data_IF_184102734014
#
_entry.id   IF_184102734014
#
_cell.length_a   1.000
_cell.length_b   1.000
_cell.length_c   1.000
_cell.angle_alpha   90.00
_cell.angle_beta   90.00
_cell.angle_gamma   90.00
#
_symmetry.space_group_name_H-M   'P 1'
#
loop_
_entity.id
_entity.type
_entity.pdbx_description
1 polymer ?
#
# COMPACT_ATOMS: atom_id res chain seq x y z
N UNK A 1 57.81 -64.50 21.19
CA UNK A 1 57.16 -63.49 21.37
C UNK A 1 56.52 -62.49 20.29
N UNK A 2 55.16 -63.21 19.56
CA UNK A 2 54.56 -62.35 18.94
C UNK A 2 53.47 -62.20 19.82
N UNK A 3 52.77 -61.24 19.74
CA UNK A 3 51.31 -60.83 19.99
C UNK A 3 50.90 -59.20 20.47
N UNK A 4 52.33 -58.55 21.07
CA UNK A 4 52.58 -57.09 21.28
C UNK A 4 52.17 -55.74 20.55
N UNK A 5 51.49 -56.07 19.24
CA UNK A 5 51.69 -54.82 17.97
C UNK A 5 49.90 -54.78 17.51
N UNK A 6 48.94 -55.02 18.01
CA UNK A 6 47.81 -54.75 17.84
C UNK A 6 47.25 -53.50 18.83
N UNK A 7 47.30 -52.79 19.28
CA UNK A 7 47.34 -51.56 19.65
C UNK A 7 47.04 -50.11 19.37
N UNK A 8 47.64 -49.74 18.09
CA UNK A 8 47.76 -48.66 17.60
C UNK A 8 47.06 -48.75 15.88
N UNK A 9 46.08 -49.19 16.62
CA UNK A 9 44.70 -49.13 14.83
C UNK A 9 43.27 -48.83 15.58
N UNK A 10 43.13 -47.86 16.30
CA UNK A 10 41.84 -47.21 16.84
C UNK A 10 41.70 -45.90 16.50
N UNK A 11 42.80 -45.68 14.85
CA UNK A 11 42.29 -44.32 14.11
C UNK A 11 40.58 -44.32 13.75
N UNK A 12 39.80 -43.26 14.09
CA UNK A 12 39.08 -42.44 13.45
C UNK A 12 37.99 -43.09 12.59
N UNK A 13 37.20 -43.35 13.93
CA UNK A 13 35.25 -43.57 12.69
C UNK A 13 34.68 -42.61 13.81
N UNK A 14 35.01 -41.32 14.12
CA UNK A 14 34.34 -40.40 14.28
C UNK A 14 33.31 -40.41 13.19
N UNK A 15 31.66 -40.70 13.68
CA UNK A 15 30.65 -40.18 12.13
C UNK A 15 30.89 -38.59 12.47
N UNK A 16 31.42 -38.01 11.22
CA UNK A 16 30.85 -36.97 10.86
C UNK A 16 29.44 -37.17 10.58
N UNK A 17 28.91 -36.70 11.34
CA UNK A 17 27.54 -36.01 11.98
C UNK A 17 27.46 -34.75 10.98
N UNK A 18 27.21 -34.95 9.45
CA UNK A 18 26.53 -33.53 8.87
C UNK A 18 26.18 -32.52 9.63
N UNK A 19 26.78 -31.90 10.44
CA UNK A 19 26.41 -30.76 11.41
C UNK A 19 25.27 -30.05 9.90
N UNK A 20 23.75 -30.17 10.25
CA UNK A 20 23.34 -28.81 9.99
C UNK A 20 23.13 -27.82 10.61
N UNK A 21 23.99 -26.71 10.13
CA UNK A 21 24.13 -25.69 11.34
C UNK A 21 22.92 -25.10 11.42
N UNK A 22 22.91 -25.08 12.89
CA UNK A 22 21.73 -24.67 13.71
C UNK A 22 21.75 -22.45 13.28
N UNK A 23 20.45 -22.25 13.84
CA UNK A 23 19.86 -21.21 13.49
C UNK A 23 20.87 -20.36 14.37
N UNK A 24 21.22 -21.05 15.89
CA UNK A 24 21.63 -20.00 16.89
C UNK A 24 23.31 -20.15 16.56
N UNK A 25 23.74 -20.77 15.59
CA UNK A 25 25.11 -20.53 15.01
C UNK A 25 25.02 -19.99 13.88
N UNK A 26 24.02 -19.87 13.42
CA UNK A 26 24.23 -18.51 12.07
C UNK A 26 23.78 -17.38 12.42
N UNK A 27 23.09 -16.95 13.19
CA UNK A 27 22.52 -16.00 13.56
C UNK A 27 24.08 -14.73 13.29
N UNK A 28 24.88 -15.01 14.70
CA UNK A 28 25.65 -14.20 15.24
C UNK A 28 26.86 -13.83 13.68
N UNK A 29 26.92 -15.34 12.80
CA UNK A 29 27.51 -14.52 11.88
C UNK A 29 27.03 -14.22 10.58
N UNK A 30 25.59 -14.31 10.40
CA UNK A 30 24.54 -13.61 9.54
C UNK A 30 24.67 -11.83 9.59
N UNK A 31 24.67 -11.52 11.89
CA UNK A 31 25.05 -10.27 12.02
C UNK A 31 26.27 -9.76 11.73
N UNK A 32 27.11 -10.43 11.67
CA UNK A 32 28.45 -9.92 10.94
C UNK A 32 28.62 -9.84 9.66
N UNK A 33 27.35 -9.79 8.92
CA UNK A 33 27.42 -9.53 7.26
C UNK A 33 27.49 -10.34 6.48
N UNK A 34 28.02 -12.14 7.16
CA UNK A 34 28.17 -13.14 6.19
C UNK A 34 27.28 -13.28 5.21
N UNK A 35 27.01 -12.88 4.22
CA UNK A 35 26.38 -13.67 3.27
C UNK A 35 25.88 -15.04 2.68
N UNK A 36 27.03 -15.92 3.49
CA UNK A 36 26.52 -16.95 3.37
C UNK A 36 26.11 -17.60 4.65
N UNK A 37 26.35 -17.39 5.72
CA UNK A 37 25.63 -17.25 6.88
C UNK A 37 23.75 -16.61 6.74
N UNK A 38 23.92 -15.40 6.23
CA UNK A 38 22.67 -14.96 5.93
C UNK A 38 21.68 -15.98 5.28
N UNK A 39 22.38 -16.13 3.95
CA UNK A 39 21.31 -17.56 2.92
C UNK A 39 20.78 -18.54 3.42
N UNK A 40 22.28 -19.23 3.75
CA UNK A 40 21.93 -20.66 4.85
C UNK A 40 21.18 -20.00 6.18
N UNK A 41 20.49 -18.99 6.59
CA UNK A 41 19.90 -18.82 7.84
C UNK A 41 18.21 -18.46 7.13
N UNK A 42 18.28 -17.75 5.88
CA UNK A 42 16.95 -17.91 5.62
C UNK A 42 16.30 -19.22 4.60
N UNK A 43 17.43 -19.85 4.48
CA UNK A 43 16.93 -21.58 3.97
C UNK A 43 16.45 -22.10 5.48
N UNK A 44 16.51 -22.09 6.82
CA UNK A 44 16.15 -22.51 7.42
C UNK A 44 14.84 -22.08 7.91
N UNK A 45 14.70 -21.06 8.10
CA UNK A 45 13.08 -19.99 8.08
C UNK A 45 12.51 -20.53 7.33
N UNK A 46 12.91 -20.20 6.12
CA UNK A 46 11.86 -20.94 4.68
C UNK A 46 11.20 -22.38 5.04
N UNK A 47 12.34 -23.18 5.75
CA UNK A 47 12.02 -25.02 5.70
C UNK A 47 10.78 -25.12 7.10
N UNK A 48 10.76 -24.47 7.74
CA UNK A 48 10.03 -24.78 9.07
C UNK A 48 8.44 -23.82 8.74
N UNK A 49 8.17 -23.45 7.77
CA UNK A 49 6.53 -23.23 7.33
C UNK A 49 5.71 -22.64 7.70
N UNK A 50 5.86 -21.76 8.99
CA UNK A 50 5.08 -20.60 8.88
C UNK A 50 5.11 -19.63 8.47
N UNK A 51 4.22 -18.48 9.12
CA UNK A 51 4.01 -17.26 8.36
C UNK A 51 5.39 -16.14 8.72
N UNK A 52 5.64 -16.32 10.11
CA UNK A 52 6.51 -15.71 10.89
C UNK A 52 8.09 -16.56 10.65
N UNK A 53 8.50 -17.47 9.67
CA UNK A 53 9.22 -18.04 9.59
C UNK A 53 9.69 -17.33 8.28
N UNK A 54 8.34 -17.00 7.38
CA UNK A 54 8.88 -16.90 6.10
C UNK A 54 9.33 -15.41 6.11
N UNK A 55 8.74 -14.32 7.44
CA UNK A 55 8.90 -12.89 7.18
C UNK A 55 10.84 -12.85 7.87
N UNK A 56 10.88 -14.36 8.45
CA UNK A 56 12.52 -14.26 8.89
C UNK A 56 13.39 -14.36 7.35
N UNK A 57 13.13 -15.69 6.73
CA UNK A 57 13.24 -15.79 6.11
C UNK A 57 13.80 -14.51 4.37
N UNK A 58 12.39 -13.80 4.27
CA UNK A 58 12.56 -12.56 3.62
C UNK A 58 13.52 -11.57 4.01
N UNK A 59 13.42 -11.37 5.55
CA UNK A 59 14.33 -10.76 5.99
C UNK A 59 16.41 -10.88 5.51
N UNK A 60 16.26 -12.32 5.98
CA UNK A 60 18.12 -12.51 5.40
C UNK A 60 18.08 -12.62 4.06
N UNK A 61 17.20 -13.37 3.47
CA UNK A 61 17.55 -13.36 2.43
C UNK A 61 17.62 -11.79 1.77
N UNK A 62 16.83 -11.46 1.82
CA UNK A 62 16.91 -9.23 1.49
C UNK A 62 18.93 -8.98 2.03
N UNK A 63 18.81 -9.39 3.11
CA UNK A 63 20.44 -9.10 3.52
C UNK A 63 21.24 -9.79 2.29
N UNK A 64 21.64 -10.73 2.46
CA UNK A 64 22.23 -11.24 1.45
C UNK A 64 22.33 -11.10 -0.18
N UNK A 65 20.73 -10.67 -0.48
CA UNK A 65 20.88 -9.77 -2.05
C UNK A 65 21.17 -8.60 -2.15
N UNK A 66 21.26 -8.06 -1.45
CA UNK A 66 22.10 -6.47 -1.17
C UNK A 66 23.46 -6.60 -1.41
N UNK A 67 23.88 -7.76 -1.36
CA UNK A 67 25.36 -8.19 -1.11
C UNK A 67 25.59 -8.56 -2.39
N UNK A 68 24.48 -9.03 -3.61
CA UNK A 68 24.46 -9.17 -4.90
C UNK A 68 24.87 -11.39 -5.12
N UNK A 69 23.94 -11.72 -3.75
CA UNK A 69 24.21 -13.21 -3.83
C UNK A 69 23.02 -13.35 -4.30
N UNK A 70 23.24 -14.27 -5.69
CA UNK A 70 22.61 -14.70 -6.79
C UNK A 70 21.62 -15.64 -6.28
N UNK A 71 21.54 -16.64 -5.54
CA UNK A 71 21.09 -17.43 -5.11
C UNK A 71 19.78 -16.06 -4.28
N UNK A 72 20.41 -15.60 -3.25
CA UNK A 72 18.98 -15.01 -2.33
C UNK A 72 18.10 -13.83 -3.39
N UNK A 73 18.82 -13.49 -4.00
CA UNK A 73 17.90 -12.53 -5.24
C UNK A 73 16.66 -13.25 -5.82
N UNK A 74 17.20 -14.74 -6.45
CA UNK A 74 16.46 -15.34 -6.99
C UNK A 74 14.93 -16.14 -5.70
N UNK A 75 15.61 -16.66 -5.20
CA UNK A 75 14.71 -16.74 -3.50
C UNK A 75 13.83 -15.42 -3.04
N UNK A 76 14.18 -14.47 -3.43
CA UNK A 76 13.53 -13.31 -3.09
C UNK A 76 12.48 -13.24 -3.59
N UNK A 77 13.13 -13.44 -5.20
CA UNK A 77 11.53 -12.94 -6.34
C UNK A 77 10.17 -13.85 -6.08
N UNK A 78 10.88 -15.45 -5.70
CA UNK A 78 10.43 -16.40 -5.36
C UNK A 78 9.21 -16.24 -3.92
N UNK A 79 9.62 -15.51 -3.30
CA UNK A 79 9.07 -15.19 -2.11
C UNK A 79 7.84 -14.56 -2.14
N UNK A 80 8.25 -13.00 -2.77
CA UNK A 80 7.35 -12.18 -3.31
C UNK A 80 6.46 -12.52 -4.40
N UNK A 81 6.52 -13.52 -5.38
CA UNK A 81 5.61 -14.01 -6.31
C UNK A 81 4.57 -15.01 -5.37
N UNK A 82 5.21 -15.71 -4.51
CA UNK A 82 3.98 -16.45 -3.90
C UNK A 82 3.38 -15.91 -2.59
N UNK A 83 3.60 -14.68 -2.30
CA UNK A 83 3.37 -13.53 -1.01
C UNK A 83 3.72 -14.81 0.43
N UNK A 84 4.99 -15.23 0.63
CA UNK A 84 5.03 -16.33 1.68
C UNK A 84 6.13 -14.99 2.70
N UNK A 85 5.26 -14.82 3.53
CA UNK A 85 6.23 -13.60 4.74
C UNK A 85 5.43 -12.33 3.94
N UNK A 86 4.94 -11.86 2.97
CA UNK A 86 4.69 -10.94 3.04
C UNK A 86 3.42 -10.88 1.81
N UNK A 87 2.70 -10.15 1.83
CA UNK A 87 1.41 -9.57 0.88
C UNK A 87 2.46 -9.79 -0.69
N UNK A 88 1.76 -10.69 -1.93
CA UNK A 88 2.20 -11.05 -3.20
C UNK A 88 2.43 -9.85 -4.03
N UNK A 89 3.67 -9.54 -4.21
CA UNK A 89 4.26 -8.30 -5.49
C UNK A 89 5.35 -8.46 -5.95
N UNK A 90 4.28 -8.70 -7.35
CA UNK A 90 4.81 -9.08 -8.73
C UNK A 90 6.14 -7.73 -9.17
N UNK A 91 6.08 -6.45 -8.48
CA UNK A 91 6.82 -5.56 -8.72
C UNK A 91 8.24 -5.90 -8.16
N UNK A 92 8.16 -6.23 -6.95
CA UNK A 92 9.21 -6.45 -6.41
C UNK A 92 10.03 -8.01 -6.90
N UNK A 93 9.26 -8.94 -7.07
CA UNK A 93 9.70 -9.80 -8.09
C UNK A 93 10.51 -9.71 -9.32
N UNK A 94 9.72 -8.72 -9.75
CA UNK A 94 9.95 -8.74 -11.41
C UNK A 94 11.77 -7.48 -11.30
N UNK A 95 11.84 -6.90 -10.05
CA UNK A 95 13.12 -6.02 -9.76
C UNK A 95 13.81 -7.11 -9.57
N UNK A 96 13.85 -8.07 -8.65
CA UNK A 96 14.91 -8.98 -8.01
C UNK A 96 15.54 -9.81 -9.09
N UNK A 97 14.41 -10.21 -10.00
CA UNK A 97 14.65 -11.05 -11.43
C UNK A 97 15.64 -9.92 -12.41
N UNK A 98 14.94 -8.93 -12.95
CA UNK A 98 15.42 -7.97 -13.79
C UNK A 98 16.63 -7.75 -13.54
N UNK A 99 16.95 -7.20 -12.14
CA UNK A 99 18.68 -7.25 -11.88
C UNK A 99 19.41 -8.17 -12.40
N UNK A 100 18.91 -9.54 -11.48
CA UNK A 100 19.69 -10.80 -12.07
C UNK A 100 19.64 -11.18 -13.39
N UNK A 101 18.92 -10.91 -14.41
CA UNK A 101 19.34 -10.93 -15.49
C UNK A 101 19.93 -10.35 -16.23
N UNK A 102 19.86 -8.98 -15.87
CA UNK A 102 21.27 -8.07 -16.42
C UNK A 102 22.71 -8.40 -15.78
N UNK A 103 22.80 -8.71 -14.90
CA UNK A 103 24.03 -9.63 -14.48
C UNK A 103 24.40 -11.04 -15.33
N UNK A 104 23.44 -11.35 -16.53
CA UNK A 104 23.32 -12.36 -17.09
C UNK A 104 23.25 -13.98 -16.72
N UNK A 105 22.16 -13.69 -15.62
CA UNK A 105 21.45 -14.86 -15.29
C UNK A 105 20.41 -15.45 -16.27
N UNK A 106 20.43 -16.47 -16.93
CA UNK A 106 19.52 -16.64 -17.76
C UNK A 106 18.43 -17.69 -17.64
N UNK A 107 18.01 -18.28 -15.98
CA UNK A 107 17.16 -18.59 -15.16
C UNK A 107 16.19 -17.37 -14.51
N UNK A 108 16.85 -16.46 -14.38
CA UNK A 108 15.85 -14.80 -14.26
C UNK A 108 15.68 -14.69 -15.20
N UNK A 109 16.02 -14.52 -16.42
CA UNK A 109 15.86 -14.48 -17.93
C UNK A 109 14.22 -15.06 -17.94
N UNK A 110 14.30 -16.09 -18.10
CA UNK A 110 13.32 -17.41 -18.41
C UNK A 110 11.97 -17.00 -17.48
N UNK A 111 12.78 -16.85 -16.11
CA UNK A 111 11.80 -16.54 -15.01
C UNK A 111 11.04 -15.45 -15.24
N UNK A 112 11.30 -14.06 -15.92
CA UNK A 112 10.59 -13.17 -16.01
C UNK A 112 9.85 -13.73 -17.30
N UNK A 113 9.89 -14.21 -18.22
CA UNK A 113 9.50 -14.69 -19.48
C UNK A 113 8.14 -15.27 -19.11
N UNK A 114 8.73 -16.28 -18.06
CA UNK A 114 7.26 -17.13 -17.78
C UNK A 114 6.14 -16.71 -17.11
N UNK A 115 6.84 -15.32 -16.22
CA UNK A 115 5.92 -14.75 -15.68
C UNK A 115 5.00 -14.08 -16.68
N UNK A 116 5.57 -12.99 -17.51
CA UNK A 116 4.27 -12.75 -18.74
C UNK A 116 3.34 -13.61 -19.24
N UNK A 117 3.98 -14.52 -19.36
CA UNK A 117 3.12 -15.60 -20.03
C UNK A 117 2.31 -16.07 -19.13
N UNK A 118 2.46 -15.96 -18.38
CA UNK A 118 1.06 -16.78 -17.34
C UNK A 118 0.26 -15.27 -16.72
N UNK A 119 0.68 -14.08 -16.56
CA UNK A 119 0.19 -12.80 -16.32
C UNK A 119 -0.91 -12.65 -17.04
N UNK A 120 -2.52 -12.66 -16.49
CA UNK A 120 -3.78 -12.14 -17.13
C UNK A 120 -3.60 -10.44 -17.76
N UNK A 121 -2.93 -10.23 -16.70
CA UNK A 121 -3.19 -8.41 -16.78
C UNK A 121 -1.82 -8.42 -17.22
N UNK A 122 -1.70 -7.07 -18.25
CA UNK A 122 -0.73 -6.87 -18.61
C UNK A 122 0.17 -5.94 -18.09
N UNK A 123 1.32 -5.62 -18.01
CA UNK A 123 2.22 -5.00 -16.60
C UNK A 123 2.23 -3.72 -17.51
N UNK A 124 1.45 -2.46 -16.86
CA UNK A 124 1.46 -0.93 -17.36
C UNK A 124 2.86 -0.59 -18.04
N UNK A 125 2.71 -0.07 -18.84
CA UNK A 125 4.27 0.45 -19.27
C UNK A 125 4.63 1.54 -18.31
N UNK A 126 4.34 2.13 -17.82
CA UNK A 126 4.73 3.25 -16.68
C UNK A 126 5.74 2.17 -15.69
N UNK A 127 5.06 0.94 -15.07
CA UNK A 127 5.14 0.16 -14.40
C UNK A 127 6.65 -0.50 -15.22
N UNK A 128 6.43 -1.02 -15.72
CA UNK A 128 7.90 -1.71 -16.67
C UNK A 128 8.64 -0.63 -16.75
N UNK A 129 8.99 1.20 -16.92
CA UNK A 129 9.54 2.25 -16.90
C UNK A 129 10.11 2.29 -15.54
N UNK A 130 9.36 2.21 -14.41
CA UNK A 130 9.88 2.33 -12.86
C UNK A 130 11.06 1.93 -12.60
N UNK A 131 10.57 0.51 -13.40
CA UNK A 131 11.34 -0.44 -12.98
C UNK A 131 12.83 -0.67 -13.52
N UNK A 132 12.77 -0.27 -15.11
CA UNK A 132 14.24 0.00 -15.33
C UNK A 132 14.96 1.19 -14.70
N UNK A 133 14.48 2.42 -14.61
CA UNK A 133 14.81 3.68 -14.45
C UNK A 133 15.08 3.18 -12.95
N UNK A 134 14.08 2.64 -11.88
CA UNK A 134 15.05 1.91 -10.46
C UNK A 134 16.15 1.32 -10.62
N UNK A 135 16.54 0.49 -11.22
CA UNK A 135 17.50 -0.70 -11.48
C UNK A 135 18.74 0.50 -12.19
N UNK A 136 18.89 1.41 -13.14
CA UNK A 136 19.58 2.32 -13.68
C UNK A 136 20.02 3.13 -12.65
N UNK A 137 19.37 3.52 -11.73
CA UNK A 137 19.99 4.80 -10.77
C UNK A 137 21.00 4.93 -9.97
N UNK A 138 21.54 3.63 -10.12
CA UNK A 138 22.91 3.28 -9.68
C UNK A 138 24.07 3.58 -10.37
N UNK A 139 23.64 3.94 -12.05
CA UNK A 139 25.02 4.13 -12.65
C UNK A 139 24.58 5.16 -13.74
N UNK A 140 23.70 5.95 -13.60
CA UNK A 140 23.13 6.62 -14.50
C UNK A 140 22.16 8.15 -13.96
N UNK A 141 21.90 9.22 -13.97
CA UNK A 141 22.08 10.52 -13.23
C UNK A 141 20.30 10.56 -14.08
N UNK A 142 20.60 10.44 -15.29
CA UNK A 142 19.56 10.08 -16.34
C UNK A 142 18.46 9.42 -15.70
N UNK A 143 18.94 8.20 -15.04
CA UNK A 143 17.56 7.31 -14.73
C UNK A 143 17.07 8.06 -13.56
N UNK A 144 17.46 8.77 -13.00
CA UNK A 144 16.88 9.92 -11.61
C UNK A 144 15.75 10.59 -12.10
N UNK A 145 16.37 11.24 -12.92
CA UNK A 145 15.19 12.47 -14.34
C UNK A 145 13.84 11.20 -14.78
N UNK A 146 14.35 10.03 -15.32
CA UNK A 146 13.50 9.25 -15.77
C UNK A 146 12.17 9.21 -14.41
N UNK A 147 13.44 8.46 -13.72
CA UNK A 147 12.20 7.65 -12.87
C UNK A 147 11.37 8.92 -12.47
N UNK A 148 11.58 9.95 -12.12
CA UNK A 148 11.06 11.30 -11.14
C UNK A 148 9.38 11.59 -12.58
N UNK A 149 10.12 11.44 -13.49
CA UNK A 149 8.90 11.84 -14.79
C UNK A 149 7.88 10.60 -14.62
N UNK A 150 8.21 9.27 -14.45
CA UNK A 150 7.38 7.94 -14.07
C UNK A 150 6.83 8.22 -13.28
N UNK A 151 7.06 8.84 -11.86
CA UNK A 151 6.19 8.96 -10.26
C UNK A 151 5.34 9.78 -10.63
N UNK A 152 5.84 10.97 -11.34
CA UNK A 152 5.09 12.04 -11.93
C UNK A 152 3.84 11.79 -12.44
N UNK A 153 3.89 10.89 -13.62
CA UNK A 153 3.08 10.62 -14.69
C UNK A 153 2.11 9.88 -13.95
N UNK A 154 2.39 8.87 -13.19
CA UNK A 154 1.86 7.62 -11.98
C UNK A 154 0.61 8.44 -11.15
N UNK A 155 1.12 9.59 -11.02
CA UNK A 155 0.99 10.10 -9.80
C UNK A 155 -0.56 10.98 -10.63
N UNK A 156 -0.59 11.53 -11.98
CA UNK A 156 -1.08 12.31 -12.61
C UNK A 156 -2.29 11.59 -13.17
N UNK A 157 -2.10 9.99 -13.65
CA UNK A 157 -2.91 9.37 -14.03
C UNK A 157 -4.05 8.81 -13.01
N UNK A 158 -3.55 8.57 -11.51
CA UNK A 158 -3.80 8.31 -10.03
C UNK A 158 -5.48 9.50 -9.76
N UNK A 159 -4.94 10.91 -9.90
CA UNK A 159 -5.61 11.67 -9.66
C UNK A 159 -6.50 11.86 -10.79
N UNK A 160 -5.87 11.71 -12.37
CA UNK A 160 -7.01 11.91 -13.63
C UNK A 160 -8.58 10.86 -13.29
N UNK A 161 -8.00 9.48 -12.74
CA UNK A 161 -9.11 7.88 -12.34
C UNK A 161 -9.69 8.69 -11.12
N UNK A 162 -9.47 9.44 -9.81
CA UNK A 162 -10.04 9.71 -8.78
C UNK A 162 -10.84 11.20 -9.05
N UNK A 163 -10.31 11.74 -10.20
CA UNK A 163 -11.65 12.90 -10.87
C UNK A 163 -12.63 12.57 -11.62
N UNK A 164 -12.39 11.07 -12.36
CA UNK A 164 -13.44 10.61 -13.75
C UNK A 164 -13.93 9.86 -12.29
N UNK A 165 -13.71 9.01 -11.59
CA UNK A 165 -14.91 8.17 -10.59
C UNK A 165 -15.81 8.74 -9.92
N UNK A 166 -15.61 10.46 -9.49
CA UNK A 166 -16.06 11.52 -8.61
C UNK A 166 -17.30 11.76 -10.10
N UNK A 167 -16.41 12.40 -11.02
CA UNK A 167 -17.41 12.56 -12.23
C UNK A 167 -18.53 11.84 -12.74
N UNK A 168 -18.47 10.35 -12.47
CA UNK A 168 -19.27 8.99 -12.57
C UNK A 168 -20.15 9.36 -11.76
N UNK A 169 -19.92 9.57 -10.09
CA UNK A 169 -20.76 9.52 -9.24
C UNK A 169 -21.68 11.27 -9.01
N UNK A 170 -21.34 11.82 -9.96
CA UNK A 170 -21.99 13.05 -9.56
C UNK A 170 -23.54 12.58 -10.68
N UNK A 171 -22.90 12.34 -12.31
CA UNK A 171 -23.93 11.75 -13.22
C UNK A 171 -24.60 10.50 -12.26
N UNK A 172 -24.43 10.24 -11.38
CA UNK A 172 -25.52 8.79 -11.16
C UNK A 172 -26.31 9.88 -9.68
N UNK A 173 -26.09 10.89 -9.61
CA UNK A 173 -27.06 11.03 -8.69
C UNK A 173 -28.26 12.85 -9.56
N UNK A 174 -27.77 12.71 -11.09
CA UNK A 174 -28.35 13.45 -10.99
C UNK A 174 -30.07 13.29 -11.24
N UNK A 175 -30.56 14.24 -10.49
CA UNK A 175 -32.19 13.79 -10.76
C UNK A 175 -32.91 14.26 -12.05
N UNK A 176 -32.62 13.20 -12.84
CA UNK A 176 -33.68 12.80 -14.77
C UNK A 176 -33.99 11.77 -14.59
N UNK A 177 -34.94 11.26 -14.63
CA UNK A 177 -35.93 10.53 -15.04
C UNK A 177 -35.97 9.09 -14.84
N UNK A 178 -36.85 8.90 -13.40
CA UNK A 178 -37.24 7.36 -13.21
C UNK A 178 -38.77 7.68 -13.30
N UNK A 179 -39.43 7.60 -14.67
CA UNK A 179 -40.73 6.91 -14.82
C UNK A 179 -41.21 6.41 -13.45
N UNK A 180 -41.77 6.48 -13.12
CA UNK A 180 -43.08 5.43 -11.86
C UNK A 180 -43.42 4.52 -12.87
N UNK A 181 -43.58 3.04 -12.29
CA UNK A 181 -44.48 2.36 -12.79
C UNK A 181 -44.30 1.05 -11.71
N UNK A 182 -45.27 0.99 -10.99
CA UNK A 182 -45.68 0.43 -9.54
C UNK A 182 -46.72 -1.16 -10.31
N UNK A 183 -46.08 -2.50 -10.09
CA UNK A 183 -47.00 -3.14 -10.00
C UNK A 183 -46.90 -4.28 -9.17
N UNK A 184 -48.03 -4.81 -8.25
CA UNK A 184 -47.54 -5.73 -7.14
C UNK A 184 -47.86 -6.93 -7.64
N UNK A 185 -46.82 -8.09 -6.90
CA UNK A 185 -47.87 -9.20 -6.28
C UNK A 185 -47.01 -9.71 -5.71
N UNK A 186 -47.48 -9.90 -4.40
CA UNK A 186 -48.00 -11.20 -3.55
C UNK A 186 -47.95 -12.82 -3.21
N UNK A 187 -48.04 -13.22 -2.09
CA UNK A 187 -47.50 -14.60 -1.70
C UNK A 187 -46.83 -15.82 -2.07
N UNK A 188 -47.12 -16.52 -1.31
CA UNK A 188 -47.15 -17.22 0.18
C UNK A 188 -46.38 -19.13 0.06
N UNK A 189 -46.45 -19.06 1.70
CA UNK A 189 -46.53 -20.63 2.57
C UNK A 189 -45.06 -21.66 2.79
N UNK A 190 -44.64 -21.88 3.50
CA UNK A 190 -44.51 -23.07 4.34
C UNK A 190 -45.30 -24.37 4.00
N UNK A 191 -45.38 -25.55 4.90
CA UNK A 191 -44.04 -26.57 5.16
C UNK A 191 -44.08 -28.10 4.97
N UNK A 192 -43.12 -28.49 6.04
CA UNK A 192 -43.65 -30.18 6.63
C UNK A 192 -42.72 -31.34 6.22
N UNK A 193 -42.38 -32.50 6.61
CA UNK A 193 -42.59 -32.74 8.32
C UNK A 193 -41.72 -34.60 8.10
N UNK A 194 -41.15 -34.64 9.20
CA UNK A 194 -41.82 -36.08 10.34
C UNK A 194 -40.85 -36.55 10.84
N UNK A 195 -40.10 -36.69 12.04
CA UNK A 195 -40.31 -37.53 13.39
C UNK A 195 -40.12 -39.30 13.14
N UNK A 196 -38.56 -39.88 14.15
CA UNK A 196 -39.47 -39.92 15.55
C UNK A 196 -38.61 -40.58 16.43
N UNK A 197 -38.82 -40.50 17.48
CA UNK A 197 -38.60 -41.77 18.68
C UNK A 197 -37.51 -41.77 19.71
N UNK A 198 -37.86 -41.91 21.36
CA UNK A 198 -37.23 -42.58 22.54
C UNK A 198 -36.68 -41.74 22.97
N UNK A 199 -37.22 -42.02 24.54
CA UNK A 199 -36.73 -41.62 25.77
C UNK A 199 -36.25 -42.04 26.70
N UNK A 200 -35.28 -42.42 27.07
CA UNK A 200 -34.75 -42.97 28.04
C UNK A 200 -33.32 -42.53 29.14
N UNK A 201 -32.86 -40.97 28.48
CA UNK A 201 -31.82 -40.12 28.95
C UNK A 201 -32.27 -38.76 29.45
N UNK A 202 -33.97 -38.44 29.17
CA UNK A 202 -34.14 -37.09 29.91
C UNK A 202 -33.45 -36.07 30.70
N UNK A 203 -33.31 -36.47 31.79
CA UNK A 203 -33.04 -35.40 32.79
C UNK A 203 -31.28 -34.97 32.31
N UNK A 204 -29.99 -36.00 31.37
CA UNK A 204 -28.89 -35.29 31.58
C UNK A 204 -29.17 -34.46 29.74
N UNK A 205 -30.07 -35.03 29.12
CA UNK A 205 -30.60 -34.40 27.51
C UNK A 205 -31.14 -33.30 27.45
N UNK A 206 -31.94 -32.59 29.11
CA UNK A 206 -32.30 -31.29 29.09
C UNK A 206 -31.81 -30.70 29.65
N UNK A 207 -30.51 -30.95 30.86
CA UNK A 207 -29.63 -30.40 31.30
C UNK A 207 -28.65 -29.83 30.10
N UNK A 208 -28.72 -30.76 29.28
CA UNK A 208 -27.55 -30.64 28.09
C UNK A 208 -27.93 -29.48 26.89
N UNK A 209 -29.54 -29.82 26.72
CA UNK A 209 -30.11 -28.91 26.53
C UNK A 209 -30.38 -27.23 26.43
N UNK A 210 -30.54 -27.34 27.95
CA UNK A 210 -30.61 -26.08 28.76
C UNK A 210 -29.29 -25.17 28.94
N UNK A 211 -27.92 -26.22 29.20
CA UNK A 211 -26.92 -25.28 29.06
C UNK A 211 -26.35 -25.15 27.74
N UNK A 212 -26.54 -25.74 26.61
CA UNK A 212 -26.58 -25.61 25.63
C UNK A 212 -27.52 -24.29 24.65
N UNK A 213 -28.61 -24.21 24.75
CA UNK A 213 -29.25 -23.06 25.34
C UNK A 213 -28.59 -21.89 25.80
N UNK A 214 -28.10 -21.76 27.00
CA UNK A 214 -27.68 -21.11 28.11
C UNK A 214 -26.48 -20.57 26.87
N UNK A 215 -25.39 -21.29 26.80
CA UNK A 215 -24.13 -21.27 25.80
C UNK A 215 -24.90 -20.17 24.54
N UNK A 216 -25.84 -20.92 23.79
CA UNK A 216 -26.26 -20.22 22.58
C UNK A 216 -26.64 -18.59 22.79
N UNK A 217 -27.56 -18.41 24.06
CA UNK A 217 -27.98 -17.34 24.15
C UNK A 217 -26.93 -16.20 25.06
N UNK A 218 -25.71 -16.85 25.53
CA UNK A 218 -24.98 -16.43 25.81
C UNK A 218 -23.60 -15.98 24.59
N UNK A 219 -23.54 -17.04 24.11
CA UNK A 219 -22.54 -16.34 22.72
C UNK A 219 -23.53 -15.27 21.47
N UNK A 220 -24.83 -15.96 21.45
CA UNK A 220 -25.82 -14.65 21.10
C UNK A 220 -26.18 -13.66 21.33
N UNK A 221 -25.88 -13.61 22.94
CA UNK A 221 -25.55 -12.57 23.57
C UNK A 221 -24.31 -11.08 23.40
N UNK A 222 -23.27 -11.94 23.67
CA UNK A 222 -22.05 -11.80 23.57
C UNK A 222 -21.74 -11.32 21.78
N UNK A 223 -22.51 -12.02 20.71
CA UNK A 223 -22.47 -11.88 19.19
C UNK A 223 -23.05 -10.49 19.03
N UNK A 224 -24.30 -10.53 19.91
CA UNK A 224 -24.84 -9.28 19.39
C UNK A 224 -24.51 -7.96 20.42
N UNK A 225 -23.66 -7.83 21.26
CA UNK A 225 -22.87 -6.89 22.11
C UNK A 225 -21.79 -6.75 21.26
N UNK A 226 -21.47 -7.25 20.46
CA UNK A 226 -20.48 -7.07 19.67
C UNK A 226 -20.87 -6.32 18.27
N UNK A 227 -21.83 -7.10 17.81
CA UNK A 227 -22.29 -6.64 16.46
C UNK A 227 -23.07 -5.18 16.66
N UNK A 228 -23.76 -5.11 17.64
CA UNK A 228 -24.10 -3.29 18.71
C UNK A 228 -23.24 -2.29 18.09
N UNK A 229 -21.57 -2.93 18.96
CA UNK A 229 -20.32 -1.81 18.99
C UNK A 229 -19.94 -1.99 17.69
N UNK A 230 -20.08 -2.93 17.13
CA UNK A 230 -19.19 -2.72 15.56
C UNK A 230 -20.08 -2.38 14.85
N UNK A 231 -21.96 -2.24 14.76
CA UNK A 231 -22.75 -1.36 13.80
C UNK A 231 -22.54 0.39 14.60
N UNK A 232 -22.07 0.27 16.16
CA UNK A 232 -21.74 1.97 16.41
C UNK A 232 -20.24 2.42 16.46
N UNK A 233 -19.32 1.58 15.66
CA UNK A 233 -18.11 1.70 14.91
C UNK A 233 -18.36 2.13 13.69
N UNK A 234 -18.95 1.29 12.55
CA UNK A 234 -19.46 1.26 11.46
C UNK A 234 -20.01 2.30 10.96
N UNK A 235 -20.99 2.57 11.92
CA UNK A 235 -21.72 3.65 11.63
C UNK A 235 -21.58 5.05 11.90
N UNK A 236 -20.34 5.30 12.91
CA UNK A 236 -19.45 6.69 13.14
C UNK A 236 -18.30 6.54 12.02
N UNK A 237 -17.75 5.64 11.31
CA UNK A 237 -16.68 5.20 10.72
C UNK A 237 -17.00 5.49 9.57
N UNK A 238 -18.58 5.10 9.13
CA UNK A 238 -19.07 5.74 7.61
C UNK A 238 -19.36 6.60 7.69
N UNK A 239 -19.82 7.76 8.79
CA UNK A 239 -20.22 9.08 8.85
C UNK A 239 -18.83 9.76 8.96
N UNK A 240 -18.10 9.56 9.21
CA UNK A 240 -16.35 10.40 9.53
C UNK A 240 -16.23 10.08 7.78
N UNK A 241 -15.95 8.69 7.26
CA UNK A 241 -15.65 8.98 5.63
C UNK A 241 -16.39 9.75 4.69
N UNK A 242 -17.82 9.56 4.69
CA UNK A 242 -18.78 10.52 4.41
C UNK A 242 -18.56 11.82 4.07
N UNK A 243 -18.70 12.55 5.74
CA UNK A 243 -18.07 13.91 5.98
C UNK A 243 -16.40 14.51 5.05
N UNK A 244 -15.30 13.36 5.53
CA UNK A 244 -14.23 13.62 4.55
C UNK A 244 -14.35 13.33 2.94
N UNK A 245 -15.37 12.88 2.67
CA UNK A 245 -15.39 12.77 1.08
C UNK A 245 -16.06 13.81 0.37
N UNK A 246 -17.18 14.11 1.52
CA UNK A 246 -17.85 15.87 1.26
C UNK A 246 -16.60 16.98 0.94
N UNK A 247 -16.40 17.09 2.33
CA UNK A 247 -14.75 17.94 2.45
C UNK A 247 -13.83 17.75 1.13
N UNK A 248 -13.15 16.76 1.02
CA UNK A 248 -12.59 16.54 -0.27
C UNK A 248 -13.23 17.02 -1.71
N UNK A 249 -14.47 16.59 -1.67
CA UNK A 249 -15.36 17.13 -3.04
C UNK A 249 -15.40 18.69 -2.71
N UNK A 250 -15.58 19.10 -1.45
CA UNK A 250 -15.95 20.77 -1.68
C UNK A 250 -13.89 21.63 -2.16
N UNK A 251 -13.10 20.68 -1.08
CA UNK A 251 -11.69 21.31 -1.73
C UNK A 251 -11.58 20.77 -3.56
N UNK A 252 -12.07 19.78 -3.92
CA UNK A 252 -11.78 19.83 -5.07
C UNK A 252 -12.17 20.85 -6.02
N UNK A 253 -13.34 20.70 -6.06
CA UNK A 253 -13.94 22.01 -6.56
C UNK A 253 -13.37 24.02 -6.50
N UNK A 254 -13.05 23.87 -5.12
CA UNK A 254 -12.38 24.90 -4.42
C UNK A 254 -11.28 24.47 -5.57
N UNK A 255 -10.16 24.24 -5.73
CA UNK A 255 -8.90 23.42 -6.65
C UNK A 255 -9.20 24.17 -7.98
N UNK A 256 -10.44 23.44 -8.83
CA UNK A 256 -10.72 23.45 -10.20
C UNK A 256 -10.99 24.69 -10.41
N UNK A 257 -11.38 25.46 -10.03
CA UNK A 257 -11.52 26.84 -10.12
C UNK A 257 -10.89 27.73 -9.75
N UNK A 258 -10.02 27.54 -9.29
CA UNK A 258 -8.63 28.50 -8.71
C UNK A 258 -7.60 27.83 -9.99
N UNK A 259 -7.57 26.33 -10.39
CA UNK A 259 -7.07 25.95 -11.81
C UNK A 259 -7.40 26.63 -13.34
N UNK A 260 -8.72 26.88 -13.40
CA UNK A 260 -9.43 27.34 -14.07
C UNK A 260 -8.78 29.22 -14.29
N UNK A 261 -8.68 29.47 -12.83
CA UNK A 261 -8.30 31.48 -12.81
C UNK A 261 -6.98 31.60 -13.64
N UNK A 262 -6.08 30.22 -12.52
CA UNK A 262 -4.68 30.50 -13.32
C UNK A 262 -4.43 30.81 -14.91
N UNK A 263 -5.38 29.11 -14.76
CA UNK A 263 -5.20 29.39 -16.72
C UNK A 263 -5.38 30.12 -17.66
N UNK A 264 -6.77 30.46 -17.14
CA UNK A 264 -7.55 32.27 -17.78
C UNK A 264 -6.15 33.13 -17.62
N UNK A 265 -5.35 33.30 -16.45
CA UNK A 265 -4.73 34.40 -16.30
C UNK A 265 -3.19 33.88 -17.06
N UNK A 266 -2.87 32.73 -17.46
CA UNK A 266 -1.83 32.69 -18.24
C UNK A 266 -1.69 32.39 -19.66
N UNK A 267 -2.80 32.98 -20.12
CA UNK A 267 -3.21 33.66 -21.62
C UNK A 267 -2.62 34.24 -22.15
N UNK A 268 -1.83 34.21 -22.82
CA UNK A 268 -1.34 35.59 -23.83
C UNK A 268 -2.18 36.90 -24.55
N UNK A 269 -3.41 36.71 -24.60
CA UNK A 269 -4.03 37.50 -25.36
C UNK A 269 -5.74 37.77 -24.98
N UNK A 270 -6.06 38.84 -23.82
CA UNK A 270 -7.02 39.18 -23.74
C UNK A 270 -7.25 40.45 -23.59
N UNK A 271 -8.72 41.08 -23.57
CA UNK A 271 -8.63 42.74 -23.21
C UNK A 271 -8.78 43.27 -22.13
N UNK A 272 -8.33 43.89 -21.16
CA UNK A 272 -8.28 43.57 -20.14
C UNK A 272 -7.44 43.02 -19.27
N UNK A 273 -6.13 42.84 -19.19
CA UNK A 273 -5.29 41.76 -18.57
C UNK A 273 -4.84 42.78 -16.86
N UNK A 274 -5.70 42.23 -15.94
CA UNK A 274 -4.83 42.51 -14.69
C UNK A 274 -3.70 42.79 -14.42
N UNK A 275 -3.75 43.83 -13.67
CA UNK A 275 -1.92 44.39 -13.49
C UNK A 275 -0.79 43.27 -12.86
N UNK A 276 0.35 43.42 -13.48
CA UNK A 276 1.07 42.75 -13.27
C UNK A 276 1.04 42.23 -11.56
N UNK A 277 0.87 42.99 -10.77
CA UNK A 277 0.68 42.94 -9.14
C UNK A 277 -0.30 42.27 -8.55
N UNK A 278 -1.78 42.40 -9.52
CA UNK A 278 -3.06 41.73 -8.95
C UNK A 278 -2.61 40.44 -9.66
N UNK A 279 -2.55 40.06 -10.93
CA UNK A 279 -2.18 38.77 -11.49
C UNK A 279 -0.81 37.82 -10.41
N UNK A 280 -0.01 38.43 -9.21
CA UNK A 280 0.73 38.11 -9.06
C UNK A 280 0.57 37.60 -7.41
N UNK A 281 -0.83 38.15 -6.65
CA UNK A 281 -1.60 38.21 -6.05
C UNK A 281 -2.71 37.51 -6.42
N UNK A 282 -3.44 37.12 -7.22
CA UNK A 282 -4.56 36.07 -8.18
C UNK A 282 -3.58 35.00 -7.84
N UNK A 283 -2.60 34.59 -8.36
CA UNK A 283 -1.75 33.46 -8.47
C UNK A 283 -1.68 33.24 -6.48
N UNK A 284 -1.47 33.68 -6.14
CA UNK A 284 -0.97 33.26 -4.49
C UNK A 284 -2.22 32.70 -3.65
N UNK A 285 -3.38 34.00 -3.96
CA UNK A 285 -4.26 33.55 -3.31
C UNK A 285 -5.16 32.29 -4.21
N UNK A 286 -4.61 31.99 -5.44
CA UNK A 286 -5.27 30.49 -5.36
C UNK A 286 -4.00 29.44 -4.89
N UNK A 287 -2.86 29.44 -4.56
CA UNK A 287 -2.32 28.67 -3.88
C UNK A 287 -2.59 28.17 -2.50
N UNK A 288 -3.56 28.93 -2.04
CA UNK A 288 -3.80 29.14 -0.55
C UNK A 288 -5.21 28.81 -0.47
N UNK A 289 -5.98 28.76 -1.56
CA UNK A 289 -7.59 28.66 -1.51
C UNK A 289 -8.87 29.77 -1.51
N UNK A 290 -7.95 30.83 -1.69
CA UNK A 290 -8.50 32.30 -1.29
C UNK A 290 -8.88 33.43 -2.30
N UNK A 291 -9.82 34.50 -2.06
CA UNK A 291 -10.51 34.58 -3.79
C UNK A 291 -9.70 36.22 -3.34
N UNK A 292 -8.96 37.02 -4.13
CA UNK A 292 -8.07 38.05 -4.00
C UNK A 292 -8.90 38.96 -3.74
N UNK A 293 -10.24 39.17 -3.82
CA UNK A 293 -11.34 40.41 -2.99
C UNK A 293 -11.59 40.09 -1.82
N UNK A 294 -11.32 39.02 -1.43
CA UNK A 294 -12.10 38.53 -0.11
C UNK A 294 -10.94 38.12 1.12
N UNK A 295 -9.65 38.72 1.41
CA UNK A 295 -8.64 37.90 2.09
C UNK A 295 -9.09 37.61 3.16
N UNK A 296 -9.32 36.79 3.94
CA UNK A 296 -9.09 35.86 5.23
C UNK A 296 -8.15 37.05 6.20
N UNK A 297 -8.48 37.25 8.13
CA UNK A 297 -7.37 37.59 8.59
C UNK A 297 -6.02 36.85 8.74
N UNK A 298 -5.02 37.35 9.28
CA UNK A 298 -4.25 36.65 9.49
C UNK A 298 -3.85 35.72 10.03
N UNK A 299 -4.24 35.39 11.11
CA UNK A 299 -4.49 34.21 11.90
C UNK A 299 -5.23 32.75 11.01
N UNK A 300 -6.30 33.16 10.40
CA UNK A 300 -6.67 32.02 9.43
C UNK A 300 -5.69 31.56 8.35
N UNK A 301 -4.85 32.87 7.38
CA UNK A 301 -3.42 32.67 6.60
C UNK A 301 -2.72 31.94 7.21
N UNK A 302 -2.21 31.92 8.57
CA UNK A 302 -0.84 31.28 9.01
C UNK A 302 -1.44 30.01 9.16
N UNK A 303 -2.69 29.52 9.92
CA UNK A 303 -3.62 28.44 10.00
C UNK A 303 -3.50 27.30 8.74
N UNK A 304 -4.08 28.01 7.08
CA UNK A 304 -3.45 27.52 5.95
C UNK A 304 -2.33 27.17 5.90
N UNK A 305 -1.27 28.10 5.96
CA UNK A 305 0.07 27.98 5.82
C UNK A 305 0.47 26.81 6.46
N UNK A 306 0.16 26.61 7.96
CA UNK A 306 0.44 25.60 8.20
C UNK A 306 0.08 23.97 8.03
N UNK A 307 -1.38 23.85 7.19
CA UNK A 307 -1.76 22.94 6.91
C UNK A 307 -1.23 22.76 5.79
N UNK A 308 -0.89 23.59 4.74
CA UNK A 308 -0.83 23.45 3.40
C UNK A 308 1.09 23.08 3.52
N UNK A 309 1.44 23.83 4.59
CA UNK A 309 3.02 23.27 4.55
C UNK A 309 3.50 21.70 5.25
N UNK A 310 2.48 20.79 6.08
CA UNK A 310 2.53 19.84 6.59
C UNK A 310 1.69 18.86 5.46
N UNK A 311 1.25 19.35 3.87
CA UNK A 311 1.00 18.25 2.78
C UNK A 311 1.85 18.57 1.50
N UNK A 312 3.09 19.45 1.50
CA UNK A 312 3.97 19.69 1.09
C UNK A 312 4.95 19.17 2.29
N UNK A 313 5.19 18.69 3.45
CA UNK A 313 6.51 18.02 3.96
C UNK A 313 5.51 17.01 4.87
N UNK A 314 4.75 16.04 4.43
CA UNK A 314 4.15 14.87 4.91
C UNK A 314 5.70 13.88 5.82
N UNK A 315 6.44 13.76 4.72
CA UNK A 315 7.75 12.76 5.33
C UNK A 315 9.03 13.29 4.56
N UNK A 316 9.60 14.44 4.40
CA UNK A 316 10.44 14.98 3.65
C UNK A 316 10.45 15.11 2.22
N UNK A 317 9.70 14.47 1.35
CA UNK A 317 9.55 14.63 0.15
C UNK A 317 8.61 15.05 -0.63
N UNK A 318 8.33 16.49 -0.17
CA UNK A 318 7.63 17.46 -1.14
C UNK A 318 9.13 18.18 -1.58
N UNK A 319 8.53 18.39 -3.41
CA UNK A 319 9.72 19.50 -3.91
C UNK A 319 10.21 20.57 -3.11
N UNK A 320 11.36 20.61 -3.05
CA UNK A 320 11.55 22.07 -2.48
C UNK A 320 11.65 23.29 -3.44
N UNK A 321 10.73 23.40 -4.47
CA UNK A 321 10.22 24.38 -5.42
C UNK A 321 8.70 24.44 -4.61
N UNK A 322 8.33 23.46 -4.50
CA UNK A 322 6.64 23.72 -3.93
C UNK A 322 6.93 24.43 -3.03
N UNK A 323 7.62 24.04 -1.69
CA UNK A 323 7.67 24.92 -0.24
C UNK A 323 8.40 26.39 -0.54
N UNK A 324 8.67 26.45 -1.89
CA UNK A 324 9.03 27.98 -1.93
C UNK A 324 8.61 28.78 -3.19
N UNK A 325 7.29 27.95 -4.13
CA UNK A 325 6.44 28.58 -4.14
C UNK A 325 5.25 28.94 -2.86
N UNK A 326 4.96 27.91 -2.11
CA UNK A 326 4.03 28.75 -0.91
C UNK A 326 4.71 29.54 0.05
N UNK A 327 6.02 29.77 0.00
CA UNK A 327 6.53 30.59 0.95
C UNK A 327 6.12 32.23 -0.05
N UNK A 328 6.61 31.95 -1.29
CA UNK A 328 6.43 33.11 -1.97
C UNK A 328 5.40 33.57 -2.06
N UNK A 329 4.50 32.65 -2.18
CA UNK A 329 2.40 33.24 -1.83
C UNK A 329 2.64 33.96 -0.73
N UNK A 330 3.05 32.97 0.24
CA UNK A 330 2.57 33.75 1.59
C UNK A 330 2.82 35.41 1.68
N UNK A 331 4.41 35.45 1.05
CA UNK A 331 5.00 37.24 1.05
C UNK A 331 4.34 37.71 0.42
N UNK A 332 3.79 37.36 -0.57
CA UNK A 332 2.98 38.12 -1.77
C UNK A 332 1.10 38.51 -0.65
N UNK A 333 0.61 37.77 0.01
CA UNK A 333 -0.53 37.73 0.43
C UNK A 333 -0.56 38.65 1.49
N UNK A 334 0.73 38.39 2.05
CA UNK A 334 1.23 39.22 3.58
C UNK A 334 1.58 40.75 3.23
N UNK A 335 1.99 40.61 2.07
CA UNK A 335 2.33 42.12 1.46
C UNK A 335 1.16 43.12 1.03
N UNK A 336 0.35 42.36 0.65
CA UNK A 336 -0.83 42.90 0.01
C UNK A 336 -1.73 43.49 1.10
N UNK A 337 -1.94 42.56 2.78
CA UNK A 337 -2.57 42.91 3.52
C UNK A 337 -2.13 44.01 4.17
N UNK A 338 -0.75 44.28 4.17
CA UNK A 338 -0.38 45.51 4.64
C UNK A 338 -0.78 46.84 3.96
N UNK A 339 -0.40 47.19 2.50
CA UNK A 339 -0.90 48.08 1.51
C UNK A 339 -2.40 48.45 1.56
N UNK A 340 -3.81 47.57 2.52
CA UNK A 340 -4.79 47.62 2.94
C UNK A 340 -4.86 48.16 3.80
#
# INVERSE_FOLDING_TARGET
>A
MKILKWLFSLSLLVPTLSFGSTISELTPLAEQHNVRAQFQLANLYETSSTQQDYEQALYWYLQAAKQEHVQSQFSLATLYLKGLGVEPDLSQALYWLTKLSLEGNIDAQVAIATIYEKTQEKPNNLDMAELWYLIAQPHSEMADIGYSRVLEAKFNQRKAQQVSSLDQLDIAFEPGNQGFDSTSSNVSSKPSSTAHQAYSNQLFVVIFIVISALISLFVKRRKNSKILTEKGHSETLAETVQSQAKTIKQQKRQMETLFKQVKRLQQPNQPNQPNPQEQKLAIACAIFGFQPKQLPDQKKIKTRYKQLSKVYHPDLSGSEDEMKRLNNALKIISTNLKQK
#
